data_IF_608795475983
#
_entry.id   IF_608795475983
#
_cell.length_a   1.000
_cell.length_b   1.000
_cell.length_c   1.000
_cell.angle_alpha   90.00
_cell.angle_beta   90.00
_cell.angle_gamma   90.00
#
_symmetry.space_group_name_H-M   'P 1'
#
loop_
_entity.id
_entity.type
_entity.pdbx_description
1 polymer ?
#
# COMPACT_ATOMS: atom_id res chain seq x y z
N UNK A 1 -2.38 -8.78 -25.58
CA UNK A 1 -1.12 -7.82 -25.51
C UNK A 1 -0.35 -8.54 -24.27
N UNK A 2 1.21 -8.07 -24.43
CA UNK A 2 2.00 -8.30 -23.11
C UNK A 2 1.98 -7.18 -22.50
N UNK A 3 1.63 -7.27 -21.29
CA UNK A 3 2.17 -6.66 -20.32
C UNK A 3 3.19 -7.18 -19.38
N UNK A 4 4.27 -6.11 -18.82
CA UNK A 4 5.07 -6.49 -17.92
C UNK A 4 4.63 -5.12 -16.62
N UNK A 5 4.13 -5.72 -15.96
CA UNK A 5 3.86 -4.67 -14.23
C UNK A 5 5.62 -5.04 -13.63
N UNK A 6 5.98 -4.09 -13.19
CA UNK A 6 7.10 -3.93 -12.62
C UNK A 6 7.04 -3.35 -11.31
N UNK A 7 7.46 -3.75 -10.33
CA UNK A 7 7.99 -3.50 -9.10
C UNK A 7 9.21 -3.86 -8.47
N UNK A 8 10.01 -2.43 -7.69
CA UNK A 8 11.00 -2.69 -6.81
C UNK A 8 11.67 -3.77 -6.36
N UNK A 9 10.05 -4.17 -5.47
CA UNK A 9 10.29 -5.51 -4.36
C UNK A 9 8.75 -5.49 -4.02
N UNK A 10 8.78 -6.91 -3.71
CA UNK A 10 7.19 -7.35 -3.18
C UNK A 10 6.95 -7.97 -1.91
N UNK A 11 8.41 -7.87 -0.78
CA UNK A 11 8.04 -7.93 0.55
C UNK A 11 7.13 -7.73 1.26
N UNK A 12 6.24 -8.54 2.30
CA UNK A 12 5.62 -8.25 3.13
C UNK A 12 5.59 -6.57 4.04
N UNK A 13 6.98 -6.72 3.84
CA UNK A 13 7.50 -4.99 5.00
C UNK A 13 6.51 -3.79 4.46
N UNK A 14 6.55 -4.22 2.65
CA UNK A 14 6.29 -2.96 1.92
C UNK A 14 4.75 -2.57 2.45
N UNK A 15 3.56 -3.24 3.10
CA UNK A 15 2.80 -2.77 2.97
C UNK A 15 2.02 -3.20 2.17
N UNK A 16 0.91 -2.12 1.96
CA UNK A 16 -0.31 -2.18 0.66
C UNK A 16 0.35 -2.33 -0.61
N UNK A 17 1.41 -1.78 -1.25
CA UNK A 17 1.94 -1.77 -2.60
C UNK A 17 2.10 -3.93 -2.77
N UNK A 18 2.64 -4.40 -1.68
CA UNK A 18 3.20 -5.67 -1.83
C UNK A 18 1.30 -7.02 -1.67
N UNK A 19 0.35 -6.03 -1.54
CA UNK A 19 -0.52 -6.43 -2.12
C UNK A 19 -1.48 -6.27 -3.12
N UNK A 20 -1.52 -4.81 -3.67
CA UNK A 20 -1.99 -4.59 -4.40
C UNK A 20 -1.69 -4.85 -5.69
N UNK A 21 0.08 -4.52 -5.90
CA UNK A 21 0.05 -5.07 -7.09
C UNK A 21 0.30 -6.35 -7.70
N UNK A 22 -0.21 -7.70 -6.96
CA UNK A 22 -0.07 -8.77 -7.42
C UNK A 22 -1.54 -9.04 -7.66
N UNK A 23 -2.51 -8.37 -6.77
CA UNK A 23 -4.04 -8.12 -7.22
C UNK A 23 -4.23 -7.63 -8.56
N UNK A 24 -3.64 -6.25 -8.84
CA UNK A 24 -3.28 -5.74 -10.16
C UNK A 24 -2.76 -6.72 -11.33
N UNK A 25 -2.20 -7.15 -10.91
CA UNK A 25 -1.35 -8.24 -12.15
C UNK A 25 -2.50 -9.22 -12.26
N UNK A 26 -2.87 -9.83 -11.59
CA UNK A 26 -4.10 -10.96 -11.55
C UNK A 26 -5.39 -10.47 -12.30
N UNK A 27 -6.03 -9.12 -11.78
CA UNK A 27 -7.00 -8.24 -12.68
C UNK A 27 -6.48 -8.43 -13.72
N UNK A 28 -5.97 -7.60 -14.84
CA UNK A 28 -5.24 -7.39 -15.78
C UNK A 28 -4.99 -8.88 -16.43
N UNK A 29 -4.83 -9.91 -16.33
CA UNK A 29 -4.11 -11.15 -16.53
C UNK A 29 -6.25 -11.72 -17.09
N UNK A 30 -6.84 -11.53 -15.88
CA UNK A 30 -8.02 -11.69 -16.01
C UNK A 30 -8.98 -11.17 -17.09
N UNK A 31 -8.86 -10.02 -17.74
CA UNK A 31 -9.09 -9.40 -18.71
C UNK A 31 -8.40 -10.09 -20.43
N UNK A 32 -8.03 -11.00 -20.04
CA UNK A 32 -7.08 -11.47 -21.60
C UNK A 32 -5.75 -11.04 -21.46
N UNK A 33 -5.39 -10.61 -20.87
CA UNK A 33 -3.94 -9.71 -21.55
C UNK A 33 -2.45 -10.77 -20.63
N UNK A 34 -2.11 -11.40 -21.17
CA UNK A 34 -0.36 -12.01 -21.22
C UNK A 34 0.68 -11.35 -20.33
N UNK A 35 -0.06 -11.54 -18.96
CA UNK A 35 0.54 -11.05 -17.82
C UNK A 35 2.13 -11.17 -16.81
N UNK A 36 3.02 -10.00 -17.01
CA UNK A 36 3.97 -10.29 -16.21
C UNK A 36 4.36 -9.60 -15.20
N UNK A 37 4.68 -10.19 -13.85
CA UNK A 37 4.90 -9.25 -12.86
C UNK A 37 6.40 -9.94 -12.37
N UNK A 38 7.22 -8.49 -12.69
CA UNK A 38 8.44 -8.52 -12.59
C UNK A 38 9.19 -7.58 -11.14
N UNK A 39 9.54 -8.41 -10.68
CA UNK A 39 10.51 -7.45 -9.05
C UNK A 39 11.46 -8.34 -8.55
N UNK A 40 12.39 -7.45 -8.27
CA UNK A 40 13.65 -7.95 -7.62
C UNK A 40 13.81 -9.17 -6.38
N UNK A 41 14.17 -10.18 -5.95
CA UNK A 41 14.19 -11.16 -5.05
C UNK A 41 14.20 -10.18 -3.51
N UNK A 42 13.29 -10.70 -2.64
CA UNK A 42 13.06 -10.17 -1.24
C UNK A 42 13.66 -11.41 -0.40
N UNK A 43 13.63 -10.83 0.99
CA UNK A 43 13.80 -11.91 2.02
C UNK A 43 12.38 -13.08 2.38
N UNK A 44 11.25 -11.84 2.26
CA UNK A 44 9.62 -12.13 2.71
C UNK A 44 8.71 -11.63 1.77
N UNK A 45 9.05 -12.59 0.52
CA UNK A 45 8.17 -12.07 -0.80
C UNK A 45 6.99 -12.40 -0.88
N UNK A 46 5.76 -11.57 -0.86
CA UNK A 46 4.01 -11.46 -0.58
C UNK A 46 3.74 -12.17 -2.50
N UNK A 47 3.37 -13.54 -2.58
CA UNK A 47 2.74 -13.76 -3.78
C UNK A 47 1.22 -13.87 -3.36
N UNK A 48 1.12 -14.01 -1.87
CA UNK A 48 -0.35 -14.84 -1.63
C UNK A 48 -1.36 -14.38 -2.94
N UNK A 49 -2.10 -13.45 -3.11
CA UNK A 49 -2.62 -12.86 -4.37
C UNK A 49 -3.14 -14.11 -5.77
N UNK A 50 -1.30 -14.59 -6.08
CA UNK A 50 -1.05 -15.28 -7.07
C UNK A 50 -1.23 -16.86 -6.81
N UNK A 51 -1.18 -16.92 -5.71
CA UNK A 51 -1.24 -18.83 -5.34
C UNK A 51 -2.68 -19.39 -5.84
N UNK A 52 -2.43 -20.47 -6.77
CA UNK A 52 -3.45 -21.26 -7.43
C UNK A 52 -4.04 -20.14 -9.11
N UNK A 53 -2.75 -19.06 -9.06
CA UNK A 53 -3.42 -18.27 -9.97
C UNK A 53 -2.55 -18.39 -11.58
N UNK A 54 -2.31 -19.68 -12.08
CA UNK A 54 -0.91 -19.47 -13.28
C UNK A 54 -0.67 -18.55 -14.35
N UNK A 55 -2.05 -18.12 -14.49
CA UNK A 55 -1.79 -16.97 -15.38
C UNK A 55 -1.22 -16.02 -15.82
N UNK A 56 -0.73 -15.44 -14.25
CA UNK A 56 0.40 -14.55 -14.18
C UNK A 56 1.92 -15.27 -13.94
N UNK A 57 2.71 -14.79 -15.04
CA UNK A 57 3.85 -15.17 -15.40
C UNK A 57 4.67 -14.28 -13.72
N UNK A 58 5.34 -14.99 -12.88
CA UNK A 58 6.25 -14.21 -12.32
C UNK A 58 7.86 -14.20 -13.00
N UNK A 59 8.17 -13.14 -12.52
CA UNK A 59 9.53 -12.91 -12.99
C UNK A 59 10.33 -11.92 -11.79
N UNK A 60 11.14 -13.13 -11.37
CA UNK A 60 12.31 -12.74 -10.29
C UNK A 60 13.57 -12.58 -10.37
N UNK A 61 14.12 -11.26 -10.32
CA UNK A 61 15.08 -10.59 -10.81
C UNK A 61 16.12 -10.91 -9.51
N UNK A 62 17.11 -11.06 -9.47
CA UNK A 62 18.36 -10.47 -8.69
C UNK A 62 18.41 -9.15 -8.13
N UNK A 63 18.61 -9.11 -6.83
CA UNK A 63 18.80 -7.95 -5.96
C UNK A 63 19.69 -7.02 -7.13
N UNK A 64 21.02 -7.04 -6.92
CA UNK A 64 21.61 -5.95 -7.24
C UNK A 64 21.63 -6.60 -9.29
N UNK A 65 20.63 -6.65 -9.67
CA UNK A 65 20.60 -6.75 -11.58
C UNK A 65 21.23 -5.47 -11.90
N UNK A 66 21.91 -5.35 -12.82
CA UNK A 66 22.94 -4.40 -13.49
C UNK A 66 21.40 -3.74 -14.76
N UNK A 67 22.35 -2.62 -14.76
CA UNK A 67 21.10 -2.14 -15.93
C UNK A 67 21.24 -2.61 -17.33
N UNK A 68 22.55 -3.42 -17.65
CA UNK A 68 22.60 -4.57 -18.80
C UNK A 68 21.65 -5.59 -18.96
N UNK A 69 21.61 -6.45 -17.66
CA UNK A 69 20.93 -7.61 -17.15
C UNK A 69 19.41 -7.01 -17.53
N UNK A 70 19.13 -5.87 -16.57
CA UNK A 70 17.64 -5.62 -17.08
C UNK A 70 17.33 -5.20 -18.15
N UNK A 71 17.87 -5.05 -18.92
CA UNK A 71 17.39 -4.27 -20.38
C UNK A 71 17.59 -5.74 -21.13
N UNK A 72 18.29 -6.57 -20.86
CA UNK A 72 17.84 -8.23 -21.91
C UNK A 72 16.68 -8.79 -20.77
N UNK A 73 16.39 -8.37 -20.01
CA UNK A 73 14.93 -9.22 -18.99
C UNK A 73 14.06 -8.66 -19.84
N UNK A 74 13.92 -6.89 -19.29
CA UNK A 74 12.93 -6.50 -20.61
C UNK A 74 12.78 -6.66 -22.30
N UNK A 75 13.85 -7.28 -22.59
CA UNK A 75 13.55 -7.36 -24.17
C UNK A 75 13.18 -9.01 -24.45
N UNK A 76 13.71 -9.37 -24.03
CA UNK A 76 13.36 -10.74 -24.17
C UNK A 76 11.96 -11.07 -24.06
N UNK A 77 10.66 -10.86 -23.62
CA UNK A 77 10.18 -11.22 -23.45
C UNK A 77 9.04 -10.23 -24.42
N UNK A 78 9.53 -9.30 -25.18
CA UNK A 78 8.64 -8.07 -26.50
C UNK A 78 7.32 -7.83 -25.90
N UNK A 79 7.33 -6.94 -24.24
CA UNK A 79 6.20 -6.62 -23.96
C UNK A 79 5.85 -5.26 -24.89
N UNK A 80 4.51 -5.11 -24.89
CA UNK A 80 3.73 -4.57 -25.65
C UNK A 80 3.59 -2.64 -24.63
N UNK A 81 3.98 -3.27 -23.75
CA UNK A 81 3.67 -2.37 -22.53
C UNK A 81 4.21 -2.56 -21.08
N UNK A 82 5.12 -1.67 -20.49
CA UNK A 82 5.46 -1.86 -19.27
C UNK A 82 4.78 -0.56 -18.08
N UNK A 83 4.03 -1.18 -17.36
CA UNK A 83 3.57 -0.46 -15.67
C UNK A 83 4.38 -0.62 -14.83
N UNK A 84 5.26 0.64 -14.44
CA UNK A 84 6.06 0.99 -13.10
C UNK A 84 5.18 1.27 -12.08
N UNK A 85 5.75 0.49 -11.16
CA UNK A 85 4.38 0.45 -9.87
C UNK A 85 5.58 0.95 -8.57
N UNK A 86 5.49 2.74 -8.86
CA UNK A 86 6.47 3.49 -8.20
C UNK A 86 7.66 4.23 -8.90
N UNK A 87 8.20 5.00 -7.57
CA UNK A 87 9.40 6.01 -8.06
C UNK A 87 10.41 5.96 -7.32
N UNK A 88 11.44 6.98 -7.21
CA UNK A 88 12.34 7.47 -6.64
C UNK A 88 13.25 6.32 -6.20
N UNK A 89 13.11 5.27 -6.80
CA UNK A 89 14.68 4.21 -6.44
C UNK A 89 15.17 4.15 -8.05
N UNK A 90 16.51 4.04 -8.13
CA UNK A 90 16.97 3.70 -9.14
C UNK A 90 16.51 2.94 -10.41
N UNK A 91 15.92 1.70 -9.93
CA UNK A 91 15.75 0.46 -11.07
C UNK A 91 14.28 1.07 -11.67
N UNK A 92 13.45 1.84 -11.01
CA UNK A 92 12.42 2.44 -11.40
C UNK A 92 12.30 2.93 -12.37
N UNK A 93 13.66 3.95 -12.50
CA UNK A 93 14.49 5.12 -13.67
C UNK A 93 15.26 4.18 -14.68
N UNK A 94 15.63 3.07 -14.42
CA UNK A 94 16.21 2.14 -15.49
C UNK A 94 15.24 1.65 -16.07
N UNK A 95 14.34 1.27 -15.55
CA UNK A 95 13.10 0.66 -16.36
C UNK A 95 12.36 1.26 -17.38
N UNK A 96 12.06 2.76 -17.17
CA UNK A 96 11.68 3.80 -17.41
C UNK A 96 12.63 4.44 -19.00
N UNK A 97 13.86 4.27 -18.63
CA UNK A 97 14.55 4.79 -19.25
C UNK A 97 14.72 3.53 -20.31
N UNK A 98 15.02 2.03 -20.07
CA UNK A 98 14.87 1.42 -21.00
C UNK A 98 13.82 1.14 -21.82
N UNK A 99 12.55 1.63 -21.56
CA UNK A 99 11.35 1.56 -22.30
C UNK A 99 11.63 3.01 -23.51
N UNK A 100 11.45 3.96 -22.76
CA UNK A 100 11.82 5.06 -23.73
C UNK A 100 13.19 4.93 -24.89
N UNK A 101 14.38 4.20 -24.48
CA UNK A 101 15.27 3.83 -25.63
C UNK A 101 14.57 2.53 -26.61
N UNK A 102 14.05 2.03 -26.32
CA UNK A 102 13.03 0.88 -27.78
C UNK A 102 12.04 1.27 -27.68
N UNK A 103 11.48 2.01 -27.68
CA UNK A 103 9.81 2.76 -27.83
C UNK A 103 9.10 2.15 -27.11
N UNK A 104 9.29 1.15 -26.11
CA UNK A 104 8.20 0.35 -25.47
C UNK A 104 7.25 1.57 -24.59
N UNK A 105 6.07 1.93 -24.85
CA UNK A 105 4.69 2.66 -24.15
C UNK A 105 4.86 1.91 -22.61
N UNK A 106 4.91 3.31 -21.76
CA UNK A 106 5.11 2.40 -20.42
C UNK A 106 4.25 3.86 -19.31
N UNK A 107 3.79 3.67 -18.31
CA UNK A 107 2.98 3.76 -17.27
C UNK A 107 3.92 3.97 -15.84
N UNK A 108 3.43 4.70 -15.31
CA UNK A 108 3.63 5.25 -14.20
C UNK A 108 3.01 4.80 -13.20
N UNK A 109 2.97 4.47 -11.95
CA UNK A 109 2.25 4.45 -10.47
C UNK A 109 2.50 4.80 -9.44
N UNK A 110 2.43 6.72 -9.32
CA UNK A 110 3.46 6.81 -8.28
C UNK A 110 3.32 6.23 -6.80
N UNK A 111 1.85 5.82 -5.98
CA UNK A 111 1.28 5.18 -5.45
C UNK A 111 1.34 6.41 -3.99
N UNK A 112 1.12 7.18 -4.42
CA UNK A 112 1.16 8.96 -3.59
C UNK A 112 2.71 9.13 -2.81
N UNK A 113 3.54 8.60 -3.29
CA UNK A 113 5.15 9.04 -3.39
C UNK A 113 5.05 10.55 -3.99
N UNK A 114 4.03 11.12 -4.31
CA UNK A 114 4.17 12.63 -5.15
C UNK A 114 2.94 13.55 -4.14
N UNK A 115 2.72 12.70 -3.10
CA UNK A 115 1.92 13.53 -2.22
C UNK A 115 2.25 14.47 -1.45
N UNK A 116 2.10 15.69 -1.12
CA UNK A 116 2.85 16.79 -0.23
C UNK A 116 3.31 16.10 1.10
N UNK A 117 2.52 15.33 2.21
CA UNK A 117 3.27 14.69 3.08
C UNK A 117 4.54 14.03 2.95
N UNK A 118 4.47 12.95 1.41
CA UNK A 118 5.83 12.69 1.76
C UNK A 118 6.77 13.50 0.85
N UNK A 119 6.40 14.28 0.03
CA UNK A 119 7.56 15.24 -0.31
C UNK A 119 8.14 15.92 0.77
N UNK A 120 7.19 16.23 2.10
CA UNK A 120 8.53 17.20 3.16
C UNK A 120 9.55 15.86 4.11
N UNK A 121 8.82 14.58 3.31
CA UNK A 121 9.98 14.05 4.03
C UNK A 121 10.99 13.61 3.19
N UNK A 122 12.35 13.64 3.72
CA UNK A 122 13.69 13.73 2.92
C UNK A 122 13.79 14.56 1.86
N UNK A 123 13.11 15.62 1.95
CA UNK A 123 12.93 16.44 1.01
C UNK A 123 13.54 16.67 0.23
N UNK A 124 15.32 17.46 0.71
CA UNK A 124 16.58 17.68 0.01
C UNK A 124 16.92 16.14 -0.90
N UNK A 125 16.87 14.67 -0.71
CA UNK A 125 17.32 14.09 -1.60
C UNK A 125 16.30 13.89 -2.80
N UNK A 126 15.04 13.67 -2.31
CA UNK A 126 14.28 13.87 -3.43
C UNK A 126 13.71 15.22 -4.53
N UNK A 127 14.35 16.70 -4.30
CA UNK A 127 14.38 17.13 -4.93
C UNK A 127 15.64 17.40 -6.20
N UNK A 128 16.56 16.71 -5.35
CA UNK A 128 17.86 16.18 -6.40
C UNK A 128 17.66 14.93 -6.90
N UNK A 129 16.55 13.84 -6.80
CA UNK A 129 15.98 12.87 -7.56
C UNK A 129 15.15 13.54 -9.01
N UNK A 130 14.18 14.30 -8.21
CA UNK A 130 13.16 15.37 -9.17
C UNK A 130 14.05 16.04 -10.20
N UNK A 131 14.95 16.38 -10.20
CA UNK A 131 15.93 16.95 -11.04
C UNK A 131 16.63 16.40 -11.64
N UNK A 132 17.55 15.63 -11.23
CA UNK A 132 18.02 14.65 -11.88
C UNK A 132 17.65 13.28 -13.01
N UNK A 133 16.23 12.88 -12.73
CA UNK A 133 16.07 11.97 -13.74
C UNK A 133 14.36 11.89 -13.30
N UNK A 134 13.82 11.73 -12.23
CA UNK A 134 12.26 11.47 -12.06
C UNK A 134 11.22 12.38 -12.37
N UNK A 135 11.54 13.61 -12.61
CA UNK A 135 10.76 14.05 -13.46
C UNK A 135 10.72 14.01 -14.89
N UNK A 136 11.46 13.40 -15.37
CA UNK A 136 11.63 13.50 -16.66
C UNK A 136 10.99 12.09 -17.03
N UNK A 137 11.30 10.92 -16.08
CA UNK A 137 10.79 9.61 -16.61
C UNK A 137 9.33 9.67 -16.34
N UNK A 138 8.82 10.61 -15.57
CA UNK A 138 6.85 10.70 -15.52
C UNK A 138 6.52 11.41 -16.55
N UNK A 139 7.32 12.79 -16.98
CA UNK A 139 7.05 13.49 -17.77
C UNK A 139 6.81 12.89 -19.19
N UNK A 140 7.58 11.44 -19.47
CA UNK A 140 7.73 11.20 -20.82
C UNK A 140 6.95 9.88 -20.28
N UNK A 141 6.17 9.56 -19.62
CA UNK A 141 5.26 8.48 -19.72
C UNK A 141 3.97 8.88 -20.42
N UNK A 142 3.57 7.28 -21.25
CA UNK A 142 2.06 7.75 -22.13
C UNK A 142 0.98 8.03 -21.37
N UNK A 143 0.97 7.53 -19.73
CA UNK A 143 -0.11 7.88 -18.55
C UNK A 143 0.20 7.51 -17.59
N UNK A 144 -0.07 8.48 -16.42
CA UNK A 144 -0.28 8.28 -15.42
C UNK A 144 -1.47 7.14 -14.84
N UNK A 145 -1.09 6.83 -13.73
CA UNK A 145 -1.89 5.75 -12.91
C UNK A 145 -1.87 6.12 -11.73
N UNK A 146 -3.22 7.21 -11.01
CA UNK A 146 -3.26 7.92 -9.72
C UNK A 146 -4.35 6.71 -9.21
N UNK A 147 -4.43 6.09 -7.52
CA UNK A 147 -4.97 5.26 -6.88
C UNK A 147 -6.42 6.38 -6.58
N UNK A 148 -6.01 7.42 -6.11
CA UNK A 148 -7.57 8.19 -5.59
C UNK A 148 -7.28 9.26 -6.39
N UNK A 149 -8.24 10.27 -6.54
CA UNK A 149 -8.76 11.74 -7.04
C UNK A 149 -7.85 12.29 -6.63
N UNK A 150 -7.68 12.14 -5.24
CA UNK A 150 -6.59 13.26 -4.57
C UNK A 150 -5.15 13.16 -5.14
N UNK A 151 -4.51 12.13 -5.48
CA UNK A 151 -3.74 12.22 -5.77
C UNK A 151 -3.41 12.43 -7.47
N UNK A 152 -4.53 12.30 -8.18
CA UNK A 152 -4.66 12.99 -9.76
C UNK A 152 -4.28 14.70 -9.69
N UNK A 153 -5.00 15.12 -8.60
CA UNK A 153 -4.73 16.51 -8.25
C UNK A 153 -3.63 17.10 -8.07
N UNK A 154 -3.48 16.29 -6.72
CA UNK A 154 -1.48 16.64 -6.39
C UNK A 154 -0.53 16.49 -7.88
N UNK A 155 -0.83 15.44 -8.83
CA UNK A 155 0.08 15.46 -9.65
C UNK A 155 0.27 16.33 -10.46
N UNK A 156 -1.12 16.87 -10.89
CA UNK A 156 -1.63 18.08 -11.62
C UNK A 156 -1.20 19.56 -11.09
N UNK A 157 -0.84 19.57 -9.46
CA UNK A 157 0.09 20.88 -9.27
C UNK A 157 1.18 20.72 -9.08
N UNK A 158 1.58 20.16 -9.30
CA UNK A 158 2.97 19.55 -9.97
C UNK A 158 3.54 19.70 -10.97
N UNK A 159 2.71 19.79 -11.91
CA UNK A 159 2.98 20.18 -13.34
C UNK A 159 2.87 19.08 -14.08
N UNK A 160 2.35 17.84 -14.14
CA UNK A 160 2.49 17.18 -14.77
C UNK A 160 1.20 17.03 -15.60
N UNK A 161 1.23 16.98 -17.32
CA UNK A 161 0.09 17.47 -17.87
C UNK A 161 -0.21 15.92 -18.84
N UNK A 162 0.49 14.97 -18.56
CA UNK A 162 0.52 13.23 -18.85
C UNK A 162 -0.81 13.33 -18.74
N UNK A 163 -1.64 12.26 -20.22
CA UNK A 163 -3.24 11.53 -19.35
C UNK A 163 -2.67 10.88 -18.12
N UNK A 164 -3.94 11.00 -17.01
CA UNK A 164 -4.19 10.93 -15.55
C UNK A 164 -5.38 9.40 -15.76
N UNK A 165 -5.03 8.51 -15.51
CA UNK A 165 -5.88 7.35 -15.30
C UNK A 165 -5.99 7.54 -13.72
N UNK A 166 -7.39 7.90 -13.05
CA UNK A 166 -7.95 7.27 -11.41
C UNK A 166 -8.07 5.93 -11.48
N UNK A 167 -7.42 4.75 -11.20
CA UNK A 167 -8.28 3.78 -10.72
C UNK A 167 -7.77 3.37 -9.20
N UNK A 168 -8.48 3.06 -8.59
CA UNK A 168 -8.34 2.50 -7.16
C UNK A 168 -7.70 1.44 -7.47
N UNK A 169 -6.93 1.09 -5.70
CA UNK A 169 -6.60 -0.29 -5.58
C UNK A 169 -7.64 -1.54 -5.31
N UNK A 170 -7.55 -2.47 -6.00
CA UNK A 170 -8.67 -3.30 -6.03
C UNK A 170 -8.79 -4.69 -4.42
N UNK A 171 -9.53 -4.91 -3.95
CA UNK A 171 -9.34 -6.25 -2.79
C UNK A 171 -9.88 -7.36 -3.40
N UNK A 172 -9.73 -8.56 -3.30
CA UNK A 172 -10.24 -10.19 -3.62
C UNK A 172 -11.47 -10.20 -2.04
N UNK A 173 -12.80 -9.62 -2.21
CA UNK A 173 -13.77 -9.53 -1.57
C UNK A 173 -13.71 -10.87 -1.12
N UNK A 174 -13.94 -11.90 -1.29
CA UNK A 174 -13.79 -13.46 -1.39
C UNK A 174 -13.24 -13.73 -0.18
N UNK A 175 -12.08 -13.19 0.15
CA UNK A 175 -10.90 -13.34 0.68
C UNK A 175 -11.74 -12.77 2.42
N UNK A 176 -12.51 -11.94 2.71
CA UNK A 176 -13.26 -11.04 3.29
C UNK A 176 -14.30 -11.28 3.96
N UNK A 177 -14.80 -12.55 3.74
CA UNK A 177 -16.04 -12.78 4.19
C UNK A 177 -16.06 -13.25 5.64
N UNK A 178 -16.39 -12.27 6.49
CA UNK A 178 -16.73 -12.61 7.80
C UNK A 178 -18.07 -12.95 8.45
N UNK A 179 -19.45 -11.71 7.79
CA UNK A 179 -20.02 -12.10 8.99
C UNK A 179 -21.37 -12.13 7.68
N UNK A 180 -22.67 -13.13 8.44
CA UNK A 180 -23.86 -12.40 8.29
C UNK A 180 -24.39 -11.93 9.17
N UNK A 181 -25.46 -11.17 9.19
CA UNK A 181 -26.19 -10.88 10.14
C UNK A 181 -26.31 -11.56 11.52
N UNK A 182 -26.17 -12.84 11.45
CA UNK A 182 -26.33 -14.04 12.78
C UNK A 182 -25.05 -13.78 13.63
N UNK A 183 -24.27 -13.74 12.74
CA UNK A 183 -22.77 -13.61 13.86
C UNK A 183 -22.52 -12.76 14.70
N UNK A 184 -23.65 -11.68 14.94
CA UNK A 184 -23.12 -10.34 16.05
C UNK A 184 -23.17 -10.73 17.46
N UNK A 185 -23.09 -11.86 17.76
CA UNK A 185 -23.15 -12.46 19.05
C UNK A 185 -21.91 -12.81 20.05
N UNK A 186 -20.74 -12.74 18.68
CA UNK A 186 -19.18 -13.15 18.61
C UNK A 186 -18.43 -11.47 18.72
N UNK A 187 -19.20 -10.33 18.16
CA UNK A 187 -18.88 -9.21 18.02
C UNK A 187 -17.85 -9.02 19.50
N UNK A 188 -16.71 -8.91 19.47
CA UNK A 188 -16.03 -8.51 20.96
C UNK A 188 -16.10 -6.38 21.11
N UNK A 189 -16.42 -6.15 21.95
CA UNK A 189 -16.37 -4.36 21.97
C UNK A 189 -14.85 -3.68 21.83
N UNK A 190 -14.58 -4.17 20.82
CA UNK A 190 -13.47 -4.12 20.52
C UNK A 190 -13.22 -2.77 19.30
N UNK A 191 -12.17 -1.65 19.66
CA UNK A 191 -11.79 -0.92 18.48
C UNK A 191 -10.92 -1.30 18.03
N UNK A 192 -10.74 -1.63 16.35
CA UNK A 192 -9.36 -2.07 15.74
C UNK A 192 -8.58 -1.02 15.10
N UNK A 193 -7.38 -0.66 15.31
CA UNK A 193 -6.61 -0.13 14.72
C UNK A 193 -5.23 -0.93 14.07
N UNK A 194 -5.25 -0.94 12.28
CA UNK A 194 -4.43 -2.10 11.80
C UNK A 194 -3.85 -1.59 10.80
N UNK A 195 -2.43 -0.93 10.64
CA UNK A 195 -1.63 -0.45 9.71
C UNK A 195 -0.64 -0.60 10.46
N UNK A 196 0.63 0.03 9.48
CA UNK A 196 2.28 -0.06 9.76
C UNK A 196 2.00 1.11 10.76
N UNK A 197 2.85 1.12 12.08
CA UNK A 197 3.14 1.89 13.12
C UNK A 197 3.87 2.91 13.10
N UNK A 198 3.65 4.18 12.42
CA UNK A 198 3.84 5.46 12.21
C UNK A 198 3.21 6.67 12.54
N UNK A 199 4.39 7.68 12.79
CA UNK A 199 3.04 9.17 13.09
C UNK A 199 2.78 9.62 12.40
N UNK A 200 2.44 9.20 10.95
CA UNK A 200 1.71 9.44 9.70
C UNK A 200 0.18 8.39 10.33
N UNK A 201 0.06 8.03 10.67
CA UNK A 201 -1.18 7.12 10.81
C UNK A 201 -1.90 7.72 11.81
N UNK A 202 -1.58 9.28 12.84
CA UNK A 202 -2.16 9.56 14.15
C UNK A 202 -2.96 8.49 14.92
N UNK A 203 -1.90 7.76 15.54
CA UNK A 203 -1.92 7.06 16.16
C UNK A 203 -2.38 7.43 17.97
N UNK A 204 -1.42 8.29 18.20
CA UNK A 204 -1.63 9.17 19.29
C UNK A 204 -3.13 10.14 19.49
N UNK A 205 -3.99 10.53 18.05
CA UNK A 205 -4.90 10.72 18.02
C UNK A 205 -6.54 9.78 18.69
N UNK A 206 -6.12 8.53 18.39
CA UNK A 206 -6.85 7.44 19.00
C UNK A 206 -6.54 7.00 20.24
N UNK A 207 -5.22 7.24 20.27
CA UNK A 207 -4.91 6.73 22.36
C UNK A 207 -6.17 8.50 23.10
N UNK A 208 -5.57 9.21 22.38
CA UNK A 208 -5.91 10.91 23.15
C UNK A 208 -7.45 10.63 23.25
N UNK A 209 -7.94 9.77 21.93
CA UNK A 209 -9.65 10.12 21.64
C UNK A 209 -10.19 8.81 22.63
N UNK A 210 -9.53 8.14 23.14
CA UNK A 210 -9.95 6.95 23.52
C UNK A 210 -9.75 7.24 24.73
N UNK A 211 -8.84 7.95 25.62
CA UNK A 211 -8.20 8.54 26.94
C UNK A 211 -9.83 8.95 27.37
N UNK A 212 -10.64 9.61 26.32
CA UNK A 212 -11.77 10.80 26.74
C UNK A 212 -12.87 10.29 27.06
N UNK A 213 -13.01 8.50 26.69
CA UNK A 213 -13.96 7.52 26.70
C UNK A 213 -14.03 6.44 27.35
N UNK A 214 -12.70 6.02 27.33
CA UNK A 214 -12.99 4.63 28.25
C UNK A 214 -13.82 5.04 29.94
N UNK A 215 -13.76 6.23 30.42
CA UNK A 215 -14.82 6.42 31.77
C UNK A 215 -16.02 6.06 31.04
N UNK A 216 -16.59 5.94 30.19
CA UNK A 216 -17.66 5.85 29.94
C UNK A 216 -18.32 4.30 29.57
N UNK A 217 -17.39 4.32 28.21
CA UNK A 217 -16.82 3.02 27.82
C UNK A 217 -16.19 1.51 28.54
N UNK A 218 -16.89 1.02 29.47
CA UNK A 218 -15.47 0.28 30.23
C UNK A 218 -15.37 -1.20 29.97
N UNK A 219 -16.42 -1.39 29.28
CA UNK A 219 -16.60 -2.61 28.86
C UNK A 219 -15.67 -3.01 27.13
N UNK A 220 -15.72 -1.87 26.51
CA UNK A 220 -14.46 -1.76 25.30
C UNK A 220 -13.45 -1.76 25.41
N UNK A 221 -12.17 -2.16 24.30
CA UNK A 221 -10.72 -2.03 24.46
C UNK A 221 -10.67 -1.51 22.54
N UNK A 222 -9.15 -0.93 22.95
CA UNK A 222 -8.60 -0.96 21.56
C UNK A 222 -7.27 -1.80 21.51
N UNK A 223 -7.56 -2.41 20.43
CA UNK A 223 -5.98 -3.28 19.74
C UNK A 223 -5.78 -2.13 18.86
N UNK A 224 -4.30 -2.34 18.82
CA UNK A 224 -3.37 -1.19 17.44
C UNK A 224 -2.44 -2.57 17.30
N UNK A 225 -2.70 -2.97 15.87
CA UNK A 225 -1.84 -3.93 15.32
C UNK A 225 -1.17 -3.44 14.04
N UNK A 226 0.25 -3.55 14.18
CA UNK A 226 1.30 -3.65 13.02
C UNK A 226 2.71 -3.40 13.91
N UNK A 227 3.52 -3.40 12.19
CA UNK A 227 4.81 -2.75 12.35
C UNK A 227 5.30 -2.09 12.43
N UNK A 228 6.29 -1.48 13.53
CA UNK A 228 6.54 0.44 12.95
C UNK A 228 7.92 -0.06 13.65
N UNK A 229 8.75 1.54 14.13
CA UNK A 229 9.86 1.81 14.69
C UNK A 229 10.15 1.27 16.25
N UNK A 230 10.86 1.00 16.61
CA UNK A 230 10.81 0.72 17.92
C UNK A 230 10.67 1.84 18.70
N UNK A 231 11.64 2.73 18.95
CA UNK A 231 11.41 4.09 19.18
C UNK A 231 10.07 4.36 19.46
N UNK A 232 9.55 4.86 18.19
CA UNK A 232 8.06 4.90 17.94
C UNK A 232 7.02 3.84 19.07
N UNK A 233 7.33 3.15 18.25
CA UNK A 233 6.31 1.92 19.52
C UNK A 233 6.71 2.02 20.77
N UNK A 234 7.63 2.03 21.10
CA UNK A 234 8.30 2.31 22.91
C UNK A 234 7.38 3.67 23.10
N UNK A 235 7.80 4.86 22.60
CA UNK A 235 6.63 6.22 22.79
C UNK A 235 5.35 5.70 22.99
N UNK A 236 5.04 5.21 21.68
CA UNK A 236 3.27 4.89 21.98
C UNK A 236 2.68 3.86 23.68
N UNK A 237 3.56 3.33 23.91
CA UNK A 237 3.69 2.59 24.98
C UNK A 237 3.80 3.10 26.22
N UNK A 238 4.52 4.01 26.64
CA UNK A 238 4.52 4.86 27.37
C UNK A 238 3.48 6.29 27.41
N UNK A 239 3.17 6.36 26.12
CA UNK A 239 2.14 7.22 25.91
C UNK A 239 0.47 6.27 26.47
N UNK A 240 0.26 5.59 26.76
CA UNK A 240 -0.71 4.33 26.98
C UNK A 240 -0.63 4.33 28.66
N UNK A 241 0.62 4.30 29.03
CA UNK A 241 0.78 3.87 30.84
C UNK A 241 0.82 5.51 31.22
N UNK A 242 1.36 6.44 31.32
CA UNK A 242 1.05 7.99 31.73
C UNK A 242 -0.44 7.83 31.53
N UNK A 243 -1.36 7.84 30.68
CA UNK A 243 -2.92 7.72 30.57
C UNK A 243 -3.55 6.73 31.25
N UNK A 244 -2.82 5.82 31.88
CA UNK A 244 -3.56 4.66 32.51
C UNK A 244 -4.53 3.97 31.94
N UNK A 245 -4.07 3.69 30.76
CA UNK A 245 -4.73 3.15 29.19
C UNK A 245 -4.74 1.79 29.69
N UNK A 246 -3.71 1.07 30.19
CA UNK A 246 -2.63 0.10 29.70
C UNK A 246 -4.31 -1.45 30.11
N UNK A 247 -4.79 -1.67 30.55
CA UNK A 247 -5.82 -2.29 30.73
C UNK A 247 -7.00 -2.06 29.89
N UNK A 248 -7.14 -0.98 28.78
CA UNK A 248 -7.91 -1.06 27.80
C UNK A 248 -7.10 -0.70 26.37
N UNK A 249 -5.90 -0.88 26.25
CA UNK A 249 -5.25 0.31 25.26
C UNK A 249 -3.93 -1.50 24.80
N UNK A 250 -4.03 -1.91 23.99
CA UNK A 250 -3.31 -3.01 23.57
C UNK A 250 -2.24 -2.80 22.43
N UNK A 251 -1.09 -2.83 22.25
CA UNK A 251 -0.12 -3.37 20.57
C UNK A 251 0.14 -4.88 20.76
N UNK A 252 -0.05 -4.70 19.27
CA UNK A 252 0.44 -6.18 19.17
C UNK A 252 0.70 -5.83 17.89
N UNK A 253 1.94 -7.41 17.45
CA UNK A 253 2.61 -7.41 16.10
C UNK A 253 1.83 -7.40 15.38
N UNK A 254 2.63 -7.38 14.02
CA UNK A 254 1.41 -7.67 12.73
C UNK A 254 0.61 -8.94 12.15
N UNK A 255 -0.64 -8.77 12.25
CA UNK A 255 -1.50 -9.73 11.96
C UNK A 255 -1.28 -10.16 10.12
N UNK A 256 -1.05 -11.24 9.45
CA UNK A 256 -1.44 -11.95 8.29
C UNK A 256 -2.37 -12.93 7.89
N UNK A 257 -2.78 -12.99 6.64
CA UNK A 257 -3.59 -13.78 6.32
C UNK A 257 -4.74 -14.02 7.19
N UNK A 258 -5.28 -15.21 7.69
CA UNK A 258 -6.84 -15.37 8.66
C UNK A 258 -6.37 -14.80 10.05
N UNK A 259 -5.21 -14.67 10.23
CA UNK A 259 -5.30 -13.94 11.88
C UNK A 259 -5.60 -12.30 11.66
N UNK A 260 -5.23 -12.06 10.60
CA UNK A 260 -5.66 -10.84 9.99
C UNK A 260 -7.46 -10.62 9.92
N UNK A 261 -7.64 -11.61 8.94
CA UNK A 261 -9.37 -12.16 8.99
C UNK A 261 -9.96 -11.94 10.27
N UNK A 262 -9.70 -12.56 10.99
CA UNK A 262 -10.05 -12.91 12.18
C UNK A 262 -10.15 -11.86 13.30
N UNK A 263 -9.01 -11.07 13.18
CA UNK A 263 -9.18 -9.84 14.15
C UNK A 263 -10.34 -8.38 13.07
N UNK A 264 -10.35 -8.46 12.08
CA UNK A 264 -11.45 -7.93 11.65
C UNK A 264 -12.91 -8.49 12.03
N UNK A 265 -13.06 -9.74 12.07
CA UNK A 265 -14.42 -10.33 12.04
C UNK A 265 -14.68 -10.23 13.61
N UNK A 266 -13.74 -9.62 14.54
CA UNK A 266 -14.25 -9.83 15.78
C UNK A 266 -14.32 -8.57 16.44
N UNK A 267 -14.14 -7.21 15.26
CA UNK A 267 -13.88 -6.03 16.28
C UNK A 267 -15.31 -5.22 15.32
N UNK A 268 -15.87 -4.50 16.51
CA UNK A 268 -16.78 -3.79 16.19
C UNK A 268 -16.68 -2.31 15.55
N UNK A 269 -15.54 -1.90 15.33
CA UNK A 269 -15.36 -0.33 14.87
C UNK A 269 -13.64 -0.46 14.42
N UNK A 270 -13.40 -0.25 13.03
CA UNK A 270 -12.10 0.05 12.49
C UNK A 270 -11.96 1.42 12.55
N UNK A 271 -10.76 1.72 13.47
CA UNK A 271 -10.04 3.07 13.21
C UNK A 271 -9.14 3.90 13.00
N UNK A 272 -9.43 4.51 11.77
CA UNK A 272 -7.62 4.86 11.25
C UNK A 272 -7.57 6.61 10.77
N UNK A 273 -7.24 7.13 11.94
CA UNK A 273 -7.27 8.86 12.41
C UNK A 273 -6.08 9.23 11.16
N UNK A 274 -5.45 8.60 10.04
CA UNK A 274 -4.40 9.03 9.68
C UNK A 274 -4.39 10.44 9.07
N UNK A 275 -3.26 11.34 9.27
CA UNK A 275 -3.15 12.23 8.20
C UNK A 275 -2.72 12.33 6.91
N UNK A 276 -2.57 11.27 6.24
CA UNK A 276 -2.30 11.28 4.80
C UNK A 276 -2.26 9.84 4.57
N UNK A 277 -3.18 9.61 3.48
CA UNK A 277 -3.53 7.91 2.87
C UNK A 277 -3.61 8.32 1.98
N UNK A 278 -3.11 6.75 0.73
CA UNK A 278 -3.05 7.02 -0.78
C UNK A 278 -4.33 6.30 -1.12
N UNK A 279 -4.74 5.29 -1.11
CA UNK A 279 -6.18 4.39 -1.18
C UNK A 279 -6.67 4.01 0.25
N UNK A 280 -5.98 3.72 1.24
CA UNK A 280 -6.05 2.99 2.71
C UNK A 280 -6.53 1.62 2.41
N UNK A 281 -5.83 0.67 2.01
CA UNK A 281 -6.21 -0.61 1.43
C UNK A 281 -7.11 -1.88 3.23
N UNK A 282 -6.58 -0.63 4.17
CA UNK A 282 -6.95 -1.70 5.35
C UNK A 282 -8.16 -1.24 5.23
N UNK A 283 -8.74 0.36 4.88
CA UNK A 283 -10.10 0.38 5.21
C UNK A 283 -11.09 -0.53 4.06
N UNK A 284 -10.25 -0.35 3.14
CA UNK A 284 -11.55 -1.17 1.88
C UNK A 284 -11.66 -2.78 2.65
N UNK A 285 -10.64 -3.42 2.72
CA UNK A 285 -10.52 -4.66 3.71
C UNK A 285 -11.38 -4.49 5.09
N UNK A 286 -11.41 -3.52 5.93
CA UNK A 286 -12.38 -3.22 7.03
C UNK A 286 -13.67 -3.49 6.80
N UNK A 287 -14.08 -2.72 5.36
CA UNK A 287 -15.41 -2.21 4.77
C UNK A 287 -15.94 -3.81 4.10
N UNK A 288 -15.06 -4.89 3.73
CA UNK A 288 -14.96 -6.26 3.20
C UNK A 288 -15.40 -7.17 3.79
N UNK A 289 -15.15 -6.61 5.29
CA UNK A 289 -15.56 -7.47 6.14
C UNK A 289 -16.70 -7.06 7.28
N UNK A 290 -17.25 -5.93 6.45
CA UNK A 290 -18.71 -5.58 6.42
C UNK A 290 -18.55 -4.66 8.65
N UNK A 291 -17.43 -4.27 8.80
CA UNK A 291 -17.02 -3.16 9.84
C UNK A 291 -17.08 -2.06 9.42
N UNK A 292 -18.01 -0.90 10.55
CA UNK A 292 -17.86 0.69 10.45
C UNK A 292 -16.31 0.92 10.53
N UNK A 293 -16.65 1.78 9.86
CA UNK A 293 -14.85 2.40 9.59
C UNK A 293 -15.17 4.10 9.56
N UNK A 294 -14.16 4.46 10.86
CA UNK A 294 -14.04 5.66 11.18
C UNK A 294 -12.49 6.13 11.06
N UNK A 295 -11.80 7.57 9.43
CA UNK A 295 -11.59 7.70 9.10
C UNK A 295 -11.25 9.13 9.21
N UNK A 296 -10.26 9.84 8.51
CA UNK A 296 -9.98 11.42 8.62
C UNK A 296 -10.12 11.83 7.22
N UNK A 297 -10.77 12.85 6.77
CA UNK A 297 -10.15 13.52 5.37
C UNK A 297 -9.07 13.07 4.40
N UNK A 298 -7.79 12.81 5.37
CA UNK A 298 -6.77 12.33 4.26
C UNK A 298 -6.83 11.44 4.08
N UNK A 299 -7.72 10.61 3.53
CA UNK A 299 -7.76 9.22 3.13
C UNK A 299 -8.60 9.27 1.69
#
# INVERSE_FOLDING_TARGET
>A
MRVCIFTSTNDKSEGGPSRSVPILAKGVSKVGCDTFLMTRETIDMNFHALEGFPAVRLKILPYNITYKQLEQEILIDKYDIVHIQGIWIPIYHYVASIARKYGIPYIITPRGALEPWSLSQKKWKKKLAMLLYQRFDIQNANAILATANLEAVHLRALGFTNPIAVIPNGIDISEYKCRTFEDRDEIKKQILFLSRIHPKKGIEILIESWKRLTGKYKDWNVVIAGNGEENYISYLKELIKNNYLDSSVSIIPPVFGEMKRKLYCESSLFVLPTYSENFGMVIAEALACGIPVITTTGT
#
